data_IF_954250050501
#
_entry.id   IF_954250050501
#
_cell.length_a   1.000
_cell.length_b   1.000
_cell.length_c   1.000
_cell.angle_alpha   90.00
_cell.angle_beta   90.00
_cell.angle_gamma   90.00
#
_symmetry.space_group_name_H-M   'P 1'
#
loop_
_entity.id
_entity.type
_entity.pdbx_description
1 polymer ?
#
# COMPACT_ATOMS: atom_id res chain seq x y z
N UNK A 1 -12.08 -23.43 20.11
CA UNK A 1 -12.37 -21.93 19.90
C UNK A 1 -11.62 -21.76 18.82
N UNK A 2 -11.54 -20.75 17.53
CA UNK A 2 -10.94 -20.25 16.59
C UNK A 2 -10.97 -19.30 17.24
N UNK A 3 -9.59 -18.80 17.05
CA UNK A 3 -8.62 -17.33 16.68
C UNK A 3 -7.91 -16.86 15.62
N UNK A 4 -8.37 -15.69 14.87
CA UNK A 4 -8.22 -15.18 14.15
C UNK A 4 -7.48 -13.96 14.68
N UNK A 5 -5.92 -13.57 13.82
CA UNK A 5 -4.72 -12.81 14.32
C UNK A 5 -4.37 -12.11 12.66
N UNK A 6 -5.13 -11.14 12.72
CA UNK A 6 -5.04 -10.13 11.60
C UNK A 6 -4.45 -9.01 11.86
N UNK A 7 -3.31 -9.08 12.01
CA UNK A 7 -1.85 -7.55 12.22
C UNK A 7 -1.36 -6.64 11.19
N UNK A 8 -1.58 -5.73 11.28
CA UNK A 8 -0.09 -5.09 10.52
C UNK A 8 1.17 -5.31 10.87
N UNK A 9 2.37 -4.87 10.15
CA UNK A 9 3.54 -4.98 10.64
C UNK A 9 3.55 -3.81 12.04
N UNK A 10 4.66 -4.05 12.59
CA UNK A 10 4.97 -2.67 13.50
C UNK A 10 6.42 -2.30 12.73
N UNK A 11 6.27 -1.42 12.15
CA UNK A 11 7.76 -0.29 11.57
C UNK A 11 8.80 -0.78 12.14
N UNK A 12 9.52 -0.29 11.62
CA UNK A 12 11.51 -0.70 11.97
C UNK A 12 11.28 -1.60 13.17
N UNK A 13 10.75 -2.67 13.53
CA UNK A 13 10.62 -4.05 14.12
C UNK A 13 10.29 -5.09 14.01
N UNK A 14 8.84 -5.55 13.34
CA UNK A 14 8.32 -7.03 12.92
C UNK A 14 7.52 -6.57 12.20
N UNK A 15 7.41 -7.97 11.09
CA UNK A 15 6.72 -7.57 9.89
C UNK A 15 5.18 -8.43 11.05
N UNK A 16 4.40 -8.24 9.89
CA UNK A 16 3.36 -8.94 10.29
C UNK A 16 2.86 -10.34 10.75
N UNK A 17 3.37 -11.05 9.89
CA UNK A 17 3.49 -12.08 10.11
C UNK A 17 4.62 -12.20 11.64
N UNK A 18 5.38 -11.80 11.85
CA UNK A 18 6.01 -11.84 12.79
C UNK A 18 5.25 -11.63 14.56
N UNK A 19 4.42 -10.40 14.31
CA UNK A 19 3.71 -9.84 15.47
C UNK A 19 2.36 -10.73 15.46
N UNK A 20 2.16 -11.29 13.93
CA UNK A 20 0.99 -12.57 14.44
C UNK A 20 1.43 -13.70 14.75
N UNK A 21 2.64 -13.63 14.88
CA UNK A 21 3.33 -15.10 15.52
C UNK A 21 3.86 -15.18 16.86
N UNK A 22 4.28 -14.12 17.33
CA UNK A 22 4.13 -13.29 18.78
C UNK A 22 2.64 -13.31 19.76
N UNK A 23 2.09 -13.30 19.25
CA UNK A 23 0.72 -13.11 19.38
C UNK A 23 0.06 -14.73 19.65
N UNK A 24 0.12 -15.21 18.71
CA UNK A 24 0.31 -16.85 18.78
C UNK A 24 0.42 -17.68 19.64
N UNK A 25 2.02 -17.34 19.87
CA UNK A 25 2.90 -17.59 20.84
C UNK A 25 2.51 -17.21 22.24
N UNK A 26 2.09 -16.18 22.83
CA UNK A 26 1.34 -15.83 23.98
C UNK A 26 0.31 -16.26 24.64
N UNK A 27 -0.97 -16.15 23.23
CA UNK A 27 -2.56 -16.98 23.49
C UNK A 27 -2.33 -18.43 23.71
N UNK A 28 -0.94 -19.45 22.89
CA UNK A 28 -0.84 -20.80 23.63
C UNK A 28 -0.99 -20.80 24.88
N UNK A 29 -0.08 -19.98 25.61
CA UNK A 29 0.12 -20.51 26.99
C UNK A 29 -0.85 -20.53 27.90
N UNK A 30 -1.91 -19.84 27.48
CA UNK A 30 -3.37 -19.98 28.14
C UNK A 30 -4.05 -20.87 27.61
N UNK A 31 -4.41 -21.10 26.09
CA UNK A 31 -5.05 -22.09 25.25
C UNK A 31 -4.14 -22.86 24.30
N UNK A 32 -3.35 -23.53 24.59
CA UNK A 32 -3.07 -24.18 23.84
C UNK A 32 -3.44 -25.05 22.82
N UNK A 33 -4.83 -25.91 23.15
CA UNK A 33 -5.59 -26.23 22.08
C UNK A 33 -6.63 -25.40 21.41
N UNK A 34 -6.50 -24.12 21.22
CA UNK A 34 -7.22 -23.18 20.38
C UNK A 34 -6.92 -23.49 18.95
N UNK A 35 -8.21 -23.19 18.16
CA UNK A 35 -7.17 -23.19 16.36
C UNK A 35 -7.00 -21.88 16.09
N UNK A 36 -5.92 -21.69 15.49
CA UNK A 36 -5.26 -20.30 15.19
C UNK A 36 -4.70 -19.95 14.11
N UNK A 37 -5.69 -19.10 13.31
CA UNK A 37 -5.59 -18.37 12.07
C UNK A 37 -4.66 -17.38 12.11
N UNK A 38 -3.37 -17.35 11.75
CA UNK A 38 -2.62 -15.93 11.38
C UNK A 38 -3.21 -15.35 9.98
N UNK A 39 -3.42 -14.13 9.93
CA UNK A 39 -3.35 -13.80 8.19
C UNK A 39 -2.92 -12.30 8.44
N UNK A 40 -1.32 -12.28 7.95
CA UNK A 40 -0.33 -10.98 8.20
C UNK A 40 -1.63 -10.00 6.93
N UNK A 41 -1.95 -8.70 7.35
CA UNK A 41 -2.11 -7.52 6.71
C UNK A 41 -1.49 -6.89 6.56
N UNK A 42 -1.81 -5.72 5.45
CA UNK A 42 -1.15 -4.27 5.13
C UNK A 42 -2.65 -3.30 4.61
N UNK A 43 -1.98 -2.17 4.83
CA UNK A 43 -2.99 -1.49 3.87
C UNK A 43 -2.30 -0.66 2.59
N UNK A 44 -2.01 -1.29 2.06
CA UNK A 44 -1.35 -0.71 0.69
C UNK A 44 -0.11 -0.29 0.88
N UNK A 45 0.14 0.35 1.57
CA UNK A 45 1.64 0.70 1.71
C UNK A 45 3.10 0.12 1.97
N UNK A 46 4.28 0.35 2.59
CA UNK A 46 5.04 -0.53 2.74
C UNK A 46 4.47 -2.07 3.51
N UNK A 47 5.56 -2.87 3.52
CA UNK A 47 5.44 -4.00 3.55
C UNK A 47 4.21 -4.95 2.96
N UNK A 48 3.66 -4.53 2.00
CA UNK A 48 1.99 -5.17 1.38
C UNK A 48 2.98 -6.11 0.82
N UNK A 49 3.25 -6.08 -0.07
CA UNK A 49 3.96 -7.30 -0.74
C UNK A 49 4.30 -8.40 -0.16
N UNK A 50 5.11 -8.29 1.08
CA UNK A 50 5.69 -9.25 2.00
C UNK A 50 4.18 -10.15 2.52
N UNK A 51 3.32 -9.20 3.51
CA UNK A 51 2.40 -9.28 3.59
C UNK A 51 1.73 -10.41 2.85
N UNK A 52 1.20 -10.08 1.50
CA UNK A 52 0.54 -10.87 0.81
C UNK A 52 1.21 -12.11 0.13
N UNK A 53 2.59 -11.88 0.55
CA UNK A 53 3.67 -13.04 -0.19
C UNK A 53 3.22 -13.96 0.85
N UNK A 54 3.54 -13.73 2.05
CA UNK A 54 3.74 -14.67 3.58
C UNK A 54 2.24 -15.11 3.50
N UNK A 55 0.53 -14.64 3.38
CA UNK A 55 -0.41 -14.84 3.46
C UNK A 55 -0.69 -16.13 2.60
N UNK A 56 -0.45 -15.94 1.36
CA UNK A 56 -0.97 -16.39 -0.09
C UNK A 56 0.42 -18.15 -0.10
N UNK A 57 1.20 -17.90 1.02
CA UNK A 57 2.36 -18.92 0.45
C UNK A 57 2.96 -18.67 -0.75
N UNK A 58 3.17 -17.53 -0.98
CA UNK A 58 3.69 -16.80 -2.60
C UNK A 58 5.09 -16.74 -2.42
N UNK A 59 5.46 -16.04 -3.20
CA UNK A 59 7.04 -15.75 -3.15
C UNK A 59 7.58 -14.48 -3.39
N UNK A 60 9.18 -14.03 -2.96
CA UNK A 60 9.59 -12.82 -4.07
C UNK A 60 9.87 -12.82 -5.07
N UNK A 61 10.09 -12.29 -5.88
CA UNK A 61 10.84 -12.12 -7.13
C UNK A 61 11.47 -10.73 -7.11
N UNK A 62 12.95 -10.79 -7.78
CA UNK A 62 13.78 -9.75 -7.93
C UNK A 62 13.92 -9.76 -9.32
N UNK A 63 14.07 -8.23 -9.39
CA UNK A 63 14.34 -8.03 -10.95
C UNK A 63 14.70 -6.78 -11.34
N UNK A 64 15.68 -6.65 -12.21
CA UNK A 64 16.46 -5.21 -12.47
C UNK A 64 15.98 -4.39 -13.13
N UNK A 65 15.47 -3.31 -12.57
CA UNK A 65 14.52 -2.10 -13.15
C UNK A 65 15.40 -1.05 -13.12
N UNK A 66 14.83 -0.35 -13.98
CA UNK A 66 14.68 1.56 -13.82
C UNK A 66 14.73 1.95 -13.11
N UNK A 67 15.16 2.68 -12.12
CA UNK A 67 15.14 3.62 -10.96
C UNK A 67 14.71 5.06 -11.15
N UNK A 68 14.38 5.57 -10.52
CA UNK A 68 13.54 7.34 -10.16
C UNK A 68 14.83 8.17 -11.02
N UNK A 69 16.04 7.53 -10.92
CA UNK A 69 17.13 8.55 -11.53
C UNK A 69 17.76 8.00 -13.19
N UNK A 70 17.33 6.96 -13.81
CA UNK A 70 17.14 6.22 -14.71
C UNK A 70 18.47 5.39 -14.80
N UNK A 71 18.76 4.88 -13.52
CA UNK A 71 19.84 4.23 -13.61
C UNK A 71 19.22 2.86 -12.75
N UNK A 72 20.16 1.52 -13.62
CA UNK A 72 19.46 0.33 -12.96
C UNK A 72 19.27 -0.10 -11.14
N UNK A 73 18.42 -0.34 -11.15
CA UNK A 73 17.70 -0.58 -9.14
C UNK A 73 17.57 -2.04 -9.14
N UNK A 74 17.87 -2.70 -8.14
CA UNK A 74 16.94 -4.02 -7.98
C UNK A 74 15.54 -3.57 -7.07
N UNK A 75 14.64 -4.17 -7.97
CA UNK A 75 13.60 -4.18 -7.12
C UNK A 75 13.00 -4.96 -7.27
N UNK A 76 11.51 -5.29 -6.72
CA UNK A 76 11.03 -6.53 -6.29
C UNK A 76 9.70 -6.64 -6.35
N UNK A 77 8.64 -7.55 -6.54
CA UNK A 77 7.29 -7.53 -6.48
C UNK A 77 6.94 -9.35 -6.02
N UNK A 78 5.94 -8.94 -5.22
CA UNK A 78 5.59 -10.49 -4.88
C UNK A 78 4.89 -11.18 -5.86
N UNK A 79 4.62 -12.81 -5.71
CA UNK A 79 3.95 -13.40 -6.68
C UNK A 79 3.33 -14.22 -5.72
N UNK A 80 1.69 -14.28 -5.72
CA UNK A 80 0.68 -15.16 -5.09
C UNK A 80 1.45 -16.85 -5.15
N UNK A 81 1.40 -17.57 -4.39
CA UNK A 81 1.57 -19.34 -4.29
C UNK A 81 0.90 -20.08 -5.41
N UNK A 82 -0.56 -19.88 -5.68
CA UNK A 82 -0.99 -20.08 -6.92
C UNK A 82 -0.43 -19.36 -8.23
N UNK A 83 0.53 -18.56 -8.65
CA UNK A 83 1.08 -17.45 -9.31
C UNK A 83 0.10 -16.77 -10.55
N UNK A 84 -0.90 -16.54 -9.79
CA UNK A 84 -2.72 -15.96 -10.61
C UNK A 84 -2.23 -14.08 -9.93
N UNK A 85 -1.71 -14.15 -9.21
CA UNK A 85 -1.66 -12.52 -8.85
C UNK A 85 -0.15 -12.23 -8.84
N UNK A 86 0.03 -10.87 -8.73
CA UNK A 86 1.15 -10.06 -8.11
C UNK A 86 1.04 -9.06 -7.84
N UNK A 87 1.81 -8.57 -6.79
CA UNK A 87 1.66 -7.73 -5.55
C UNK A 87 2.97 -6.86 -5.57
N UNK A 88 2.68 -5.54 -6.27
CA UNK A 88 3.73 -4.48 -6.57
C UNK A 88 3.76 -3.39 -5.43
N UNK A 89 4.47 -3.02 -5.06
CA UNK A 89 4.69 -1.55 -4.53
C UNK A 89 5.85 -1.06 -5.48
N UNK A 90 4.92 0.27 -6.38
CA UNK A 90 5.62 0.80 -7.18
C UNK A 90 7.00 1.76 -6.76
N UNK A 91 7.33 1.71 -5.34
CA UNK A 91 8.44 2.03 -4.47
C UNK A 91 9.80 1.46 -4.53
N UNK A 92 9.53 0.15 -4.64
CA UNK A 92 10.56 -0.64 -5.11
C UNK A 92 11.35 -0.14 -6.27
N UNK A 93 10.47 0.25 -7.28
CA UNK A 93 11.34 0.73 -8.45
C UNK A 93 11.28 1.86 -8.46
N UNK A 94 10.02 2.71 -8.28
CA UNK A 94 10.61 4.69 -7.98
C UNK A 94 10.02 5.60 -7.13
N UNK A 95 10.53 4.40 -5.85
CA UNK A 95 10.51 5.28 -4.36
C UNK A 95 11.59 6.19 -4.17
N UNK A 96 10.82 7.10 -3.26
CA UNK A 96 11.55 7.93 -2.73
C UNK A 96 12.67 7.91 -2.02
N UNK A 97 12.81 6.44 -0.95
CA UNK A 97 13.95 6.27 -0.76
C UNK A 97 15.32 5.55 -1.65
N UNK A 98 15.14 5.76 -2.90
CA UNK A 98 15.98 5.81 -3.58
C UNK A 98 16.42 6.64 -4.44
N UNK A 99 15.94 7.93 -3.53
CA UNK A 99 16.51 9.39 -4.70
C UNK A 99 17.24 10.09 -2.71
N UNK A 100 18.69 9.95 -2.77
CA UNK A 100 18.87 10.93 -2.01
C UNK A 100 18.35 12.27 -2.25
N UNK A 101 18.03 13.20 -0.67
CA UNK A 101 17.78 14.43 -0.60
C UNK A 101 17.94 15.46 -1.30
N UNK A 102 19.58 15.80 -1.58
CA UNK A 102 20.45 16.54 -2.49
C UNK A 102 20.06 15.99 -3.67
N UNK A 103 19.68 15.04 -4.45
CA UNK A 103 19.30 14.75 -5.75
C UNK A 103 17.74 14.76 -6.27
N UNK A 104 16.68 15.07 -5.08
CA UNK A 104 15.38 14.93 -5.12
C UNK A 104 15.27 16.01 -6.28
N UNK A 105 14.40 16.19 -7.74
CA UNK A 105 14.23 16.73 -8.42
C UNK A 105 12.95 15.98 -9.09
N UNK A 106 11.58 16.36 -9.24
CA UNK A 106 10.47 15.63 -9.78
C UNK A 106 10.10 16.17 -11.10
N UNK A 107 10.90 17.58 -11.38
CA UNK A 107 11.35 17.29 -13.12
C UNK A 107 11.84 16.21 -13.84
N UNK A 108 12.69 15.17 -13.18
CA UNK A 108 13.11 14.48 -13.92
C UNK A 108 13.49 12.94 -13.13
N UNK A 109 12.69 13.08 -12.19
CA UNK A 109 12.20 11.69 -11.99
C UNK A 109 11.21 10.57 -12.69
N UNK A 110 11.54 9.77 -12.83
CA UNK A 110 10.22 8.67 -13.67
C UNK A 110 10.09 7.74 -13.16
N UNK A 111 9.01 7.27 -13.80
CA UNK A 111 8.06 5.86 -12.80
C UNK A 111 8.34 4.91 -14.00
N UNK A 112 9.02 4.91 -15.15
CA UNK A 112 9.80 3.70 -16.32
C UNK A 112 9.95 2.11 -15.40
N UNK A 113 10.48 2.28 -14.18
CA UNK A 113 10.52 1.47 -13.46
C UNK A 113 9.68 0.54 -13.41
N UNK A 114 8.28 1.42 -12.65
CA UNK A 114 7.05 0.83 -12.42
C UNK A 114 6.44 0.16 -13.12
N UNK A 115 6.54 0.37 -14.47
CA UNK A 115 6.05 -0.12 -15.88
C UNK A 115 7.12 -1.15 -16.25
N UNK A 116 8.16 -1.27 -15.78
CA UNK A 116 8.82 -2.93 -15.77
C UNK A 116 8.25 -3.93 -15.32
N UNK A 117 8.17 -3.15 -13.95
CA UNK A 117 7.39 -4.62 -12.97
C UNK A 117 6.32 -5.17 -13.35
N UNK A 118 5.57 -4.11 -13.43
CA UNK A 118 4.12 -4.80 -14.02
C UNK A 118 4.56 -5.52 -15.86
N UNK A 119 5.00 -5.23 -16.31
CA UNK A 119 5.74 -6.10 -17.72
C UNK A 119 6.00 -6.89 -17.53
N UNK A 120 7.04 -7.44 -16.39
CA UNK A 120 7.80 -8.82 -15.51
C UNK A 120 6.76 -9.29 -15.05
N UNK A 121 5.61 -9.16 -14.29
CA UNK A 121 4.09 -9.68 -13.69
C UNK A 121 3.77 -10.00 -14.32
N UNK A 122 3.19 -9.09 -15.87
CA UNK A 122 2.79 -10.43 -17.15
C UNK A 122 3.19 -10.92 -17.74
N UNK A 123 4.55 -10.84 -17.79
CA UNK A 123 5.65 -12.08 -18.52
C UNK A 123 5.20 -13.74 -17.86
N UNK A 124 5.35 -13.14 -16.09
CA UNK A 124 4.89 -14.55 -15.51
C UNK A 124 3.38 -15.14 -15.59
N UNK A 125 2.66 -14.50 -16.20
CA UNK A 125 1.68 -14.93 -16.55
C UNK A 125 0.69 -14.94 -16.04
N UNK A 126 0.33 -13.35 -14.77
CA UNK A 126 -0.57 -13.19 -13.77
C UNK A 126 -1.95 -12.83 -14.46
N UNK A 127 -3.11 -12.84 -13.54
CA UNK A 127 -4.22 -12.44 -13.96
C UNK A 127 -4.96 -11.52 -13.33
N UNK A 128 -4.23 -11.12 -12.38
CA UNK A 128 -4.02 -10.31 -11.19
C UNK A 128 -3.17 -9.40 -10.84
N UNK A 129 -3.42 -8.56 -10.79
CA UNK A 129 -1.91 -7.13 -10.25
C UNK A 129 -2.56 -6.19 -9.26
N UNK A 130 -2.16 -6.29 -7.72
CA UNK A 130 -2.25 -5.23 -6.83
C UNK A 130 -1.37 -4.80 -6.81
N UNK A 131 -1.36 -2.65 -6.77
CA UNK A 131 -0.17 -2.17 -7.11
C UNK A 131 -0.54 -1.15 -5.88
N UNK A 132 0.33 -1.05 -4.72
CA UNK A 132 0.26 0.06 -3.94
C UNK A 132 1.37 1.43 -4.29
N UNK A 133 0.52 2.48 -4.30
CA UNK A 133 1.79 3.85 -5.04
C UNK A 133 1.97 4.79 -3.94
N UNK A 134 2.27 4.24 -2.71
CA UNK A 134 3.15 4.73 -1.79
C UNK A 134 4.45 5.45 -1.88
N UNK A 135 4.48 6.17 -1.07
CA UNK A 135 6.07 6.58 -0.96
C UNK A 135 6.94 7.15 -2.42
N UNK A 136 6.44 7.53 -3.42
CA UNK A 136 6.47 7.98 -5.22
C UNK A 136 7.78 9.03 -4.12
N UNK A 137 8.42 8.91 -5.47
CA UNK A 137 9.61 9.57 -6.25
C UNK A 137 9.43 10.80 -7.40
N UNK A 138 8.57 10.38 -7.98
CA UNK A 138 7.81 10.81 -8.90
C UNK A 138 6.89 11.42 -9.15
N UNK A 139 6.79 12.57 -10.19
CA UNK A 139 5.84 13.61 -10.42
C UNK A 139 5.42 13.47 -11.98
N UNK A 140 5.61 12.60 -12.65
CA UNK A 140 5.70 12.36 -13.98
C UNK A 140 4.13 11.97 -14.57
N UNK A 141 3.34 12.14 -13.74
CA UNK A 141 1.77 11.51 -14.21
C UNK A 141 1.88 10.41 -14.66
N UNK A 142 2.78 9.30 -14.22
CA UNK A 142 3.02 8.04 -14.72
C UNK A 142 3.67 7.66 -15.90
N UNK A 143 4.24 8.63 -16.67
CA UNK A 143 4.41 8.74 -18.20
C UNK A 143 5.34 8.00 -18.54
N UNK A 144 6.33 8.02 -17.27
CA UNK A 144 7.80 6.58 -18.01
C UNK A 144 6.65 5.09 -17.52
N UNK A 145 5.95 4.88 -16.45
CA UNK A 145 5.42 3.90 -16.56
C UNK A 145 4.63 3.47 -18.07
N UNK A 146 4.11 4.26 -18.11
CA UNK A 146 2.84 4.10 -19.70
C UNK A 146 3.63 3.69 -20.70
N UNK A 147 5.18 4.45 -20.57
CA UNK A 147 6.33 4.28 -22.23
C UNK A 147 6.55 2.76 -21.64
N UNK A 148 7.24 2.59 -20.45
CA UNK A 148 7.57 1.15 -20.37
C UNK A 148 6.65 -0.30 -21.10
N UNK A 149 5.26 0.57 -20.67
CA UNK A 149 4.24 -0.47 -21.40
C UNK A 149 4.15 -0.61 -22.21
N UNK A 150 4.04 0.32 -23.81
CA UNK A 150 4.38 0.55 -24.76
C UNK A 150 3.64 1.45 -25.61
N UNK A 151 2.80 2.38 -24.45
CA UNK A 151 2.55 3.38 -24.95
C UNK A 151 3.17 4.48 -25.74
N UNK A 152 3.08 5.85 -26.33
CA UNK A 152 4.27 6.47 -27.39
C UNK A 152 3.49 7.93 -26.43
N UNK A 153 4.19 8.32 -26.44
CA UNK A 153 4.28 9.83 -25.94
C UNK A 153 5.00 10.59 -26.51
N UNK A 154 4.36 11.59 -27.04
CA UNK A 154 5.36 12.13 -28.14
C UNK A 154 5.14 14.00 -28.30
N UNK A 155 6.15 14.81 -28.71
CA UNK A 155 5.83 16.29 -28.67
C UNK A 155 5.16 16.25 -30.27
N UNK A 156 5.53 17.64 -30.56
CA UNK A 156 4.63 18.60 -31.85
C UNK A 156 5.71 17.74 -33.05
N UNK A 157 6.84 17.54 -32.68
CA UNK A 157 7.74 16.86 -33.96
C UNK A 157 7.41 15.68 -33.57
N UNK A 158 6.75 14.64 -33.15
CA UNK A 158 6.57 13.48 -33.03
C UNK A 158 7.90 12.80 -32.33
N UNK A 159 8.60 13.51 -31.90
CA UNK A 159 9.59 12.50 -31.16
C UNK A 159 9.07 12.26 -29.71
N UNK A 160 9.93 10.93 -29.32
CA UNK A 160 9.23 10.37 -27.45
C UNK A 160 9.87 12.19 -26.57
N UNK A 161 9.00 11.89 -25.74
CA UNK A 161 9.06 13.07 -24.68
C UNK A 161 10.21 12.61 -23.67
N UNK A 162 10.98 13.48 -23.05
CA UNK A 162 12.07 13.08 -22.19
C UNK A 162 11.18 12.68 -20.88
N UNK A 163 11.79 11.69 -20.26
CA UNK A 163 11.77 10.95 -19.05
C UNK A 163 11.27 12.31 -17.62
N UNK A 164 10.76 12.16 -16.73
CA UNK A 164 10.36 13.08 -15.57
C UNK A 164 9.35 14.34 -15.90
N UNK A 165 8.68 14.43 -14.91
CA UNK A 165 7.59 15.56 -15.06
C UNK A 165 7.68 16.58 -15.79
N UNK A 166 8.83 17.11 -16.06
CA UNK A 166 9.41 17.86 -17.08
C UNK A 166 8.95 17.75 -18.96
N UNK A 167 9.09 16.23 -19.17
CA UNK A 167 8.75 16.17 -20.17
C UNK A 167 7.30 16.24 -20.84
N UNK A 168 6.57 16.52 -19.61
CA UNK A 168 5.04 16.21 -20.19
C UNK A 168 5.12 18.04 -20.85
N UNK A 169 5.66 18.50 -20.33
CA UNK A 169 5.27 20.41 -21.03
C UNK A 169 5.36 20.04 -22.51
N UNK A 170 5.97 19.11 -22.83
CA UNK A 170 6.40 19.28 -24.74
C UNK A 170 5.46 18.26 -24.97
N UNK A 171 4.45 17.39 -24.55
CA UNK A 171 3.74 16.21 -25.14
C UNK A 171 2.70 16.85 -25.95
N UNK A 172 2.27 16.34 -27.24
CA UNK A 172 1.50 16.60 -27.93
C UNK A 172 0.09 15.62 -28.35
N UNK A 173 0.97 14.51 -28.27
CA UNK A 173 -0.13 12.84 -28.79
C UNK A 173 0.16 12.04 -27.85
N UNK A 174 -0.96 10.80 -27.35
CA UNK A 174 -0.92 9.96 -26.96
C UNK A 174 -1.19 8.73 -28.26
N UNK A 175 -0.29 7.98 -28.48
CA UNK A 175 -0.75 6.23 -29.18
C UNK A 175 -0.59 5.89 -28.12
N UNK A 176 -1.58 4.91 -27.81
CA UNK A 176 -1.45 3.43 -26.99
C UNK A 176 -1.52 2.08 -28.33
N UNK A 177 -1.32 2.55 -29.34
CA UNK A 177 -1.69 1.20 -30.66
C UNK A 177 -0.04 0.16 -29.56
N UNK A 178 0.91 0.51 -29.12
CA UNK A 178 1.95 -0.40 -29.29
C UNK A 178 1.75 -0.83 -27.21
N UNK A 179 0.50 -0.33 -26.74
CA UNK A 179 0.32 -0.90 -25.39
C UNK A 179 0.42 -1.98 -25.38
N UNK A 180 0.73 -2.44 -23.79
CA UNK A 180 1.02 -4.26 -23.80
C UNK A 180 -0.59 -4.77 -24.01
N UNK A 181 -0.88 -5.75 -24.99
CA UNK A 181 -2.51 -6.23 -24.91
C UNK A 181 -3.11 -6.69 -23.64
N UNK A 182 -1.91 -7.74 -23.16
CA UNK A 182 -2.39 -8.29 -21.63
C UNK A 182 -2.91 -7.45 -20.48
N UNK A 183 -3.01 -5.94 -20.36
CA UNK A 183 -2.79 -5.59 -19.63
C UNK A 183 -4.69 -5.63 -19.91
N UNK A 184 -5.20 -5.58 -20.46
CA UNK A 184 -6.50 -5.46 -21.20
C UNK A 184 -7.44 -7.16 -20.14
N UNK A 185 -6.90 -7.79 -20.31
CA UNK A 185 -7.06 -9.06 -19.77
C UNK A 185 -6.79 -9.33 -18.33
N UNK A 186 -5.75 -8.89 -18.26
CA UNK A 186 -5.08 -8.36 -16.45
C UNK A 186 -6.34 -7.85 -15.43
N UNK A 187 -6.81 -8.02 -14.44
CA UNK A 187 -7.25 -7.18 -13.57
C UNK A 187 -6.33 -6.50 -12.67
N UNK A 188 -6.35 -5.12 -12.89
CA UNK A 188 -5.92 -4.74 -12.16
C UNK A 188 -5.91 -3.20 -11.20
N UNK A 189 -5.94 -3.64 -9.34
CA UNK A 189 -6.68 -2.98 -8.48
C UNK A 189 -5.11 -2.06 -7.72
N UNK A 190 -5.50 -0.73 -7.69
CA UNK A 190 -4.29 0.22 -7.42
C UNK A 190 -4.62 0.61 -5.38
N UNK A 191 -4.38 0.45 -4.84
CA UNK A 191 -4.41 0.72 -3.49
C UNK A 191 -3.78 1.87 -3.16
N UNK A 192 -5.07 2.71 -3.13
CA UNK A 192 -5.00 4.45 -2.99
C UNK A 192 -5.92 4.87 -1.45
N UNK A 193 -5.50 5.09 -0.65
CA UNK A 193 -6.06 5.93 0.20
C UNK A 193 -6.15 7.25 0.37
N UNK A 194 -5.67 7.77 -0.61
CA UNK A 194 -6.02 9.41 -0.92
C UNK A 194 -6.91 9.98 -1.84
N UNK A 195 -7.90 10.65 -1.69
CA UNK A 195 -8.75 10.98 -2.35
C UNK A 195 -8.15 12.44 -3.52
N UNK A 196 -6.69 12.82 -3.46
CA UNK A 196 -6.28 14.09 -4.32
C UNK A 196 -6.59 14.06 -5.45
N UNK A 197 -7.02 15.30 -5.89
CA UNK A 197 -7.50 15.61 -7.76
C UNK A 197 -5.72 15.33 -8.28
N UNK A 198 -5.83 14.84 -9.92
CA UNK A 198 -4.42 15.16 -10.49
C UNK A 198 -3.95 16.73 -10.32
N UNK A 199 -4.49 17.39 -10.68
CA UNK A 199 -3.81 18.75 -10.49
C UNK A 199 -5.03 20.03 -9.82
N UNK A 200 -4.23 20.76 -9.46
CA UNK A 200 -4.53 21.96 -8.80
C UNK A 200 -4.17 22.18 -7.81
N UNK A 201 -4.99 22.99 -6.65
CA UNK A 201 -4.55 23.26 -4.76
C UNK A 201 -4.27 22.08 -3.87
N UNK A 202 -5.34 21.01 -4.09
CA UNK A 202 -5.26 19.78 -3.65
C UNK A 202 -4.14 18.63 -4.89
N UNK A 203 -3.79 18.99 -5.91
CA UNK A 203 -3.48 18.13 -6.68
C UNK A 203 -2.32 17.59 -6.27
N UNK A 204 -1.81 16.46 -7.23
CA UNK A 204 -0.45 15.73 -6.98
C UNK A 204 0.63 16.92 -6.62
N UNK A 205 1.06 17.74 -7.62
CA UNK A 205 2.19 18.79 -7.52
C UNK A 205 2.10 19.64 -6.21
N UNK A 206 1.14 19.72 -5.86
CA UNK A 206 0.87 20.78 -4.60
C UNK A 206 1.02 20.50 -3.32
N UNK A 207 0.33 18.92 -3.21
CA UNK A 207 0.45 18.39 -2.11
C UNK A 207 1.83 17.32 -1.83
N UNK A 208 1.87 16.84 -2.61
CA UNK A 208 2.90 15.94 -2.34
C UNK A 208 4.25 16.12 -3.23
N UNK A 209 4.51 16.93 -4.12
CA UNK A 209 5.67 17.51 -4.53
C UNK A 209 6.57 18.35 -3.81
N UNK A 210 6.63 19.00 -2.57
CA UNK A 210 7.47 19.47 -1.38
C UNK A 210 8.20 18.34 -1.09
N UNK A 211 7.80 17.52 -0.66
CA UNK A 211 8.73 16.41 -0.20
C UNK A 211 9.38 15.55 -1.11
N UNK A 212 9.28 15.90 -2.60
CA UNK A 212 10.19 15.12 -3.39
C UNK A 212 10.97 16.37 -3.87
N UNK A 213 11.35 17.58 -3.17
CA UNK A 213 12.34 18.15 -3.86
C UNK A 213 11.30 19.22 -4.87
N UNK A 214 10.30 19.45 -4.64
CA UNK A 214 9.93 20.30 -5.54
C UNK A 214 9.78 21.42 -5.05
N UNK A 215 10.33 23.47 -5.46
CA UNK A 215 9.90 24.26 -5.32
C UNK A 215 9.03 24.66 -5.82
N UNK A 216 8.28 26.10 -5.23
CA UNK A 216 7.24 26.65 -6.05
C UNK A 216 7.13 26.71 -7.73
N UNK A 217 7.99 27.07 -7.75
CA UNK A 217 8.35 27.47 -9.76
C UNK A 217 8.07 25.99 -10.15
N UNK A 218 8.36 25.34 -9.48
CA UNK A 218 8.32 23.24 -9.97
C UNK A 218 7.13 23.20 -9.98
N UNK A 219 6.56 23.68 -8.69
CA UNK A 219 4.64 23.13 -8.67
C UNK A 219 4.24 23.59 -9.64
N UNK A 220 3.79 24.98 -9.76
CA UNK A 220 3.65 25.72 -11.21
C UNK A 220 3.39 24.71 -12.53
N UNK A 221 4.81 24.67 -12.78
CA UNK A 221 5.18 24.02 -13.72
C UNK A 221 4.70 22.38 -13.95
N UNK A 222 4.69 21.93 -13.17
CA UNK A 222 4.42 19.97 -12.84
C UNK A 222 2.71 20.39 -13.13
N UNK A 223 2.09 21.13 -12.48
CA UNK A 223 0.95 20.99 -12.45
C UNK A 223 0.43 21.56 -13.47
N UNK A 224 0.96 22.20 -14.44
CA UNK A 224 0.15 22.63 -15.97
C UNK A 224 0.38 21.87 -16.73
N UNK A 225 1.86 21.10 -16.75
CA UNK A 225 2.05 19.65 -17.12
C UNK A 225 1.31 18.72 -17.15
N UNK A 226 0.81 18.51 -16.34
CA UNK A 226 -0.35 17.56 -15.70
C UNK A 226 -1.46 17.93 -16.20
N UNK A 227 -1.88 18.92 -16.10
CA UNK A 227 -3.22 19.28 -16.51
C UNK A 227 -3.11 19.38 -18.22
N UNK A 228 -2.20 19.93 -19.07
CA UNK A 228 -2.09 19.16 -20.08
C UNK A 228 -2.27 17.59 -20.70
N UNK A 229 -1.51 17.33 -19.92
CA UNK A 229 -1.61 14.98 -19.91
C UNK A 229 -2.85 15.31 -19.98
N UNK A 230 -3.72 15.79 -18.78
CA UNK A 230 -5.40 15.21 -18.76
C UNK A 230 -6.04 15.45 -19.79
N UNK A 231 -5.77 16.54 -20.46
CA UNK A 231 -6.33 16.94 -21.31
C UNK A 231 -6.18 16.28 -23.17
N UNK A 232 -5.14 15.70 -22.95
CA UNK A 232 -4.38 14.90 -23.65
C UNK A 232 -4.91 13.48 -23.55
N UNK A 233 -5.45 13.03 -22.85
CA UNK A 233 -5.62 11.74 -22.03
C UNK A 233 -7.12 11.95 -22.37
N UNK A 234 -7.96 13.01 -21.77
CA UNK A 234 -9.51 12.88 -22.36
C UNK A 234 -9.51 13.36 -23.96
N UNK A 235 -8.76 13.74 -24.88
CA UNK A 235 -8.79 13.40 -25.98
C UNK A 235 -8.19 12.12 -27.19
N UNK A 236 -7.26 11.76 -26.61
CA UNK A 236 -6.54 10.90 -27.56
C UNK A 236 -7.24 9.17 -26.54
N UNK A 237 -7.75 8.94 -25.90
CA UNK A 237 -8.13 7.99 -24.96
C UNK A 237 -9.57 7.61 -24.46
N UNK A 238 -10.59 8.93 -24.57
CA UNK A 238 -11.83 9.19 -24.62
C UNK A 238 -11.86 9.17 -22.61
N UNK A 239 -10.98 9.14 -21.90
CA UNK A 239 -11.12 9.20 -20.51
C UNK A 239 -10.64 10.21 -19.61
N UNK A 240 -11.85 11.04 -18.93
CA UNK A 240 -11.55 12.03 -18.07
C UNK A 240 -10.62 11.79 -16.79
N UNK A 241 -9.80 12.60 -16.40
CA UNK A 241 -9.10 11.68 -15.24
C UNK A 241 -8.66 13.33 -14.24
N UNK A 242 -9.27 14.46 -14.53
CA UNK A 242 -8.54 15.50 -13.99
C UNK A 242 -9.24 15.72 -12.29
N UNK A 243 -10.66 15.12 -12.54
CA UNK A 243 -11.41 15.12 -11.18
C UNK A 243 -11.31 13.90 -10.84
N UNK A 244 -10.54 12.74 -11.49
CA UNK A 244 -10.47 11.10 -10.91
C UNK A 244 -10.14 11.73 -8.96
N UNK A 245 -10.86 10.63 -8.47
CA UNK A 245 -10.25 10.74 -6.89
C UNK A 245 -9.14 9.88 -6.99
N UNK A 246 -8.10 10.10 -5.77
CA UNK A 246 -7.22 9.10 -6.20
C UNK A 246 -5.81 9.42 -7.43
N UNK A 247 -6.25 10.32 -8.32
CA UNK A 247 -6.14 10.58 -9.96
C UNK A 247 -4.30 10.80 -9.44
N UNK A 248 -4.17 11.78 -8.03
CA UNK A 248 -2.79 12.91 -7.83
C UNK A 248 -2.37 12.01 -7.17
N UNK A 249 -2.46 10.41 -6.58
CA UNK A 249 -1.84 10.23 -5.98
C UNK A 249 -0.30 9.62 -6.51
N UNK A 250 0.86 9.21 -5.86
CA UNK A 250 1.98 9.13 -6.58
C UNK A 250 2.68 9.60 -7.96
N UNK A 251 2.07 11.28 -7.47
CA UNK A 251 2.50 12.59 -8.81
C UNK A 251 1.71 12.09 -10.04
N UNK A 252 0.56 11.49 -10.07
CA UNK A 252 -0.27 11.19 -10.97
C UNK A 252 -0.41 10.23 -11.80
N UNK A 253 0.60 9.15 -11.20
CA UNK A 253 0.59 7.91 -11.50
C UNK A 253 -1.22 7.25 -11.23
N UNK A 254 -1.84 7.46 -10.22
CA UNK A 254 -3.05 7.08 -10.08
C UNK A 254 -3.92 7.20 -11.26
N UNK A 255 -4.09 8.38 -11.83
CA UNK A 255 -4.31 8.66 -13.19
C UNK A 255 -4.32 8.07 -14.30
N UNK A 256 -2.73 7.64 -14.37
CA UNK A 256 -2.50 7.24 -15.51
C UNK A 256 -2.86 5.52 -15.32
N UNK A 257 -2.71 5.24 -14.51
CA UNK A 257 -3.03 3.83 -14.32
C UNK A 257 -4.63 3.50 -14.53
N UNK A 258 -5.36 4.08 -13.79
CA UNK A 258 -6.63 4.35 -14.76
C UNK A 258 -6.97 4.18 -16.00
N UNK A 259 -6.52 5.42 -16.39
CA UNK A 259 -6.74 5.91 -17.70
C UNK A 259 -5.90 4.59 -19.23
N UNK A 260 -4.68 4.06 -18.72
CA UNK A 260 -4.16 3.08 -19.62
C UNK A 260 -4.13 1.77 -18.99
N UNK A 261 -4.43 1.49 -17.86
CA UNK A 261 -4.38 -0.19 -17.72
C UNK A 261 -6.08 -0.19 -17.06
N UNK A 262 -6.94 0.62 -17.41
CA UNK A 262 -8.27 0.25 -16.91
C UNK A 262 -7.93 -0.12 -15.74
N UNK A 263 -7.40 0.36 -14.92
CA UNK A 263 -7.14 -0.11 -13.35
C UNK A 263 -8.49 0.42 -12.76
N UNK A 264 -8.60 -0.10 -11.22
CA UNK A 264 -9.54 0.01 -10.21
C UNK A 264 -8.58 0.80 -8.97
N UNK A 265 -9.02 1.99 -8.77
CA UNK A 265 -8.46 2.71 -7.36
C UNK A 265 -9.43 2.22 -6.23
N UNK A 266 -9.42 2.06 -5.53
CA UNK A 266 -9.71 1.38 -3.90
C UNK A 266 -8.91 1.83 -2.86
N UNK A 267 -9.73 1.19 -1.63
CA UNK A 267 -8.81 1.29 -0.24
C UNK A 267 -7.39 0.21 -0.34
N UNK A 268 -6.36 0.38 -0.15
CA UNK A 268 -5.30 -0.83 0.62
C UNK A 268 -5.90 -2.25 1.04
N UNK A 269 -6.37 -1.51 2.19
CA UNK A 269 -7.40 -2.23 3.31
C UNK A 269 -8.58 -3.24 2.83
N UNK A 270 -9.61 -2.93 1.92
CA UNK A 270 -10.27 -3.59 1.09
C UNK A 270 -9.32 -4.13 0.24
N UNK A 271 -8.94 -4.00 -0.75
CA UNK A 271 -8.52 -4.98 -1.52
C UNK A 271 -7.37 -6.28 -0.99
N UNK A 272 -6.48 -5.65 0.03
CA UNK A 272 -5.91 -6.60 0.58
C UNK A 272 -7.35 -7.64 1.49
N UNK A 273 -7.79 -6.94 2.21
CA UNK A 273 -8.71 -8.10 2.98
C UNK A 273 -9.50 -8.85 2.01
N UNK A 274 -9.93 -8.26 0.61
CA UNK A 274 -10.71 -9.17 -0.29
C UNK A 274 -9.63 -10.43 -0.88
N UNK A 275 -8.73 -10.13 -0.88
CA UNK A 275 -8.05 -10.70 -1.93
C UNK A 275 -7.36 -12.00 -0.88
N UNK A 276 -7.26 -11.79 0.56
CA UNK A 276 -7.31 -12.80 1.16
C UNK A 276 -8.90 -13.54 2.12
N UNK A 277 -9.34 -12.78 1.38
CA UNK A 277 -11.14 -13.71 1.94
C UNK A 277 -11.33 -13.40 3.62
N UNK A 278 -10.86 -12.20 3.86
CA UNK A 278 -10.59 -12.13 5.30
C UNK A 278 -12.32 -12.19 6.25
N UNK A 279 -13.02 -11.91 5.19
CA UNK A 279 -14.96 -12.37 5.61
C UNK A 279 -15.13 -13.49 5.88
N UNK A 280 -14.77 -14.37 5.02
CA UNK A 280 -14.68 -15.77 4.64
C UNK A 280 -13.91 -16.41 6.62
N UNK A 281 -12.97 -15.76 6.60
CA UNK A 281 -12.07 -16.59 7.77
C UNK A 281 -12.60 -15.90 9.51
N UNK A 282 -13.15 -14.79 9.34
CA UNK A 282 -13.90 -14.20 10.19
C UNK A 282 -15.17 -14.28 11.00
N UNK A 283 -16.09 -15.14 9.99
CA UNK A 283 -17.37 -15.31 9.70
C UNK A 283 -17.36 -16.62 11.08
N UNK A 284 -16.60 -17.70 11.27
CA UNK A 284 -16.63 -18.60 11.99
C UNK A 284 -15.88 -18.66 13.13
N UNK A 285 -14.75 -17.12 13.16
CA UNK A 285 -14.21 -16.60 14.55
C UNK A 285 -14.54 -16.85 15.30
N UNK A 286 -14.16 -16.97 17.31
CA UNK A 286 -14.85 -16.59 17.92
C UNK A 286 -14.35 -15.36 19.05
N UNK A 287 -12.79 -15.19 18.28
CA UNK A 287 -12.44 -13.96 18.75
C UNK A 287 -11.38 -13.18 17.61
N UNK A 288 -11.10 -11.85 17.23
CA UNK A 288 -10.50 -11.54 16.71
C UNK A 288 -9.29 -10.47 17.45
N UNK A 289 -7.97 -11.11 16.93
CA UNK A 289 -6.88 -9.54 17.41
C UNK A 289 -6.14 -9.37 16.32
N UNK A 290 -6.29 -8.37 16.16
CA UNK A 290 -5.64 -7.31 15.34
C UNK A 290 -4.20 -6.35 15.47
N UNK A 291 -3.52 -5.26 15.04
CA UNK A 291 -2.93 -4.25 15.94
C UNK A 291 -1.95 -3.88 14.51
N UNK A 292 -1.47 -2.73 15.02
CA UNK A 292 -0.32 -2.00 14.54
C UNK A 292 0.78 -1.53 15.35
N UNK A 293 1.59 -0.81 14.56
CA UNK A 293 2.87 -0.32 15.51
C UNK A 293 2.35 1.06 16.54
N UNK A 294 1.19 2.01 16.07
CA UNK A 294 0.59 2.79 16.89
C UNK A 294 -0.62 2.72 16.59
N UNK A 295 -1.36 2.40 17.78
CA UNK A 295 -3.04 3.06 17.73
C UNK A 295 -3.54 4.16 18.03
N UNK A 296 -3.74 5.34 16.94
CA UNK A 296 -4.43 6.67 17.39
C UNK A 296 -5.61 7.04 16.84
N UNK A 297 -6.06 8.10 16.96
CA UNK A 297 -7.09 8.91 15.94
C UNK A 297 -6.76 8.94 14.65
N UNK A 298 -5.55 8.26 14.34
CA UNK A 298 -5.52 8.32 12.44
C UNK A 298 -5.69 7.25 12.01
N UNK A 299 -6.08 6.17 12.99
CA UNK A 299 -5.93 4.47 12.93
C UNK A 299 -7.43 4.31 12.31
N UNK A 300 -8.99 5.53 12.52
CA UNK A 300 -9.81 5.07 12.34
C UNK A 300 -10.19 5.42 10.60
N UNK A 301 -9.63 6.08 9.89
CA UNK A 301 -9.14 6.49 8.38
C UNK A 301 -8.98 5.38 7.56
N UNK A 302 -8.84 4.31 7.61
CA UNK A 302 -8.72 2.98 6.52
C UNK A 302 -7.51 2.34 6.92
N UNK A 303 -6.82 2.33 8.30
CA UNK A 303 -5.92 1.10 8.72
C UNK A 303 -6.08 0.42 8.93
N UNK A 304 -5.45 -0.90 9.09
CA UNK A 304 -5.80 -2.41 8.84
C UNK A 304 -6.44 -2.74 10.57
N UNK A 305 -5.95 -2.23 11.67
CA UNK A 305 -7.25 -2.38 12.59
C UNK A 305 -8.44 -2.19 12.68
N UNK A 306 -8.87 -1.38 11.76
CA UNK A 306 -10.33 -1.06 11.83
C UNK A 306 -10.95 -1.10 10.03
N UNK A 307 -10.15 -1.65 9.54
CA UNK A 307 -10.61 -2.76 8.64
C UNK A 307 -10.95 -3.99 9.28
N UNK A 308 -10.26 -4.48 9.79
CA UNK A 308 -10.57 -5.72 10.48
C UNK A 308 -11.95 -5.75 11.13
N UNK A 309 -11.90 -5.02 12.74
CA UNK A 309 -12.85 -4.55 13.16
C UNK A 309 -14.47 -4.13 12.09
N UNK A 310 -14.32 -3.84 10.75
CA UNK A 310 -15.44 -3.36 10.56
C UNK A 310 -15.87 -4.53 9.66
N UNK A 311 -15.38 -5.66 9.14
CA UNK A 311 -15.64 -6.87 9.10
C UNK A 311 -16.29 -7.70 9.92
N UNK A 312 -15.57 -7.76 11.19
CA UNK A 312 -15.61 -8.85 12.32
C UNK A 312 -16.70 -8.35 12.68
N UNK A 313 -17.06 -6.80 12.99
CA UNK A 313 -18.31 -6.62 13.40
C UNK A 313 -19.95 -6.94 12.83
N UNK A 314 -19.53 -7.44 11.49
CA UNK A 314 -20.72 -7.78 10.43
C UNK A 314 -20.99 -8.67 11.33
N UNK A 315 -20.49 -9.68 11.75
CA UNK A 315 -20.64 -11.19 12.31
C UNK A 315 -20.53 -11.30 13.98
N UNK A 316 -20.94 -9.95 14.54
CA UNK A 316 -20.85 -10.05 16.02
C UNK A 316 -19.33 -10.33 16.60
N UNK A 317 -18.40 -10.37 16.14
CA UNK A 317 -16.92 -10.73 16.36
C UNK A 317 -16.38 -9.73 17.71
N UNK A 318 -15.83 -10.11 18.59
CA UNK A 318 -14.95 -9.37 19.59
C UNK A 318 -13.79 -9.56 18.84
N UNK A 319 -13.18 -7.81 19.13
CA UNK A 319 -11.89 -7.58 18.98
C UNK A 319 -11.08 -6.64 19.09
N UNK A 320 -10.22 -7.31 19.29
CA UNK A 320 -8.82 -7.02 20.50
C UNK A 320 -7.78 -5.70 19.61
N UNK A 321 -7.27 -5.12 19.84
CA UNK A 321 -6.35 -4.60 19.04
C UNK A 321 -4.95 -4.82 20.82
N UNK A 322 -3.55 -5.06 19.99
CA UNK A 322 -2.58 -4.81 20.35
C UNK A 322 -1.99 -4.20 19.36
N UNK A 323 -1.18 -3.42 20.11
CA UNK A 323 -0.38 -2.05 19.30
C UNK A 323 0.98 -1.78 20.08
N UNK A 324 2.12 -1.91 19.05
CA UNK A 324 3.30 -0.94 20.01
C UNK A 324 3.23 0.24 20.66
N UNK A 325 2.46 1.12 20.42
CA UNK A 325 1.86 2.23 21.17
C UNK A 325 0.75 2.69 21.26
N UNK A 326 0.17 3.14 22.15
CA UNK A 326 -1.57 4.11 21.91
C UNK A 326 -0.86 5.23 22.48
N UNK A 327 -1.82 6.07 22.02
CA UNK A 327 -1.90 7.88 22.26
C UNK A 327 -3.06 8.08 23.38
N UNK A 328 -3.41 8.97 23.64
CA UNK A 328 -4.19 9.85 24.44
C UNK A 328 -5.55 9.91 23.57
N UNK A 329 -5.80 9.83 22.43
CA UNK A 329 -6.46 10.43 22.16
C UNK A 329 -7.25 8.67 21.28
N UNK A 330 -6.59 7.65 22.01
CA UNK A 330 -6.79 6.26 21.09
C UNK A 330 -8.68 6.07 21.51
N UNK A 331 -9.38 6.35 22.15
CA UNK A 331 -10.53 6.02 22.79
C UNK A 331 -11.50 6.19 21.87
N UNK A 332 -11.22 6.94 20.36
CA UNK A 332 -11.82 7.00 19.37
C UNK A 332 -12.16 5.66 18.50
N UNK A 333 -11.45 4.70 18.85
CA UNK A 333 -10.97 3.47 17.76
C UNK A 333 -12.36 2.50 18.54
N UNK A 334 -12.55 2.87 19.73
CA UNK A 334 -13.90 1.86 20.08
C UNK A 334 -15.13 2.15 19.77
N UNK A 335 -15.56 3.15 19.26
CA UNK A 335 -16.82 3.65 18.39
C UNK A 335 -16.71 3.19 16.79
N UNK A 336 -15.44 2.55 16.71
CA UNK A 336 -15.04 2.26 15.26
C UNK A 336 -14.54 0.54 15.27
N UNK A 337 -15.49 -0.21 15.85
CA UNK A 337 -15.34 -1.60 16.15
C UNK A 337 -14.16 -2.47 17.33
N UNK A 338 -13.25 -1.93 18.01
CA UNK A 338 -11.94 -2.27 18.36
C UNK A 338 -12.66 -2.16 20.16
N UNK A 339 -12.89 -3.64 20.71
CA UNK A 339 -14.05 -3.58 22.05
C UNK A 339 -12.49 -3.29 23.19
N UNK A 340 -11.45 -3.70 22.85
CA UNK A 340 -10.29 -3.33 23.73
C UNK A 340 -8.98 -2.77 22.81
N UNK A 341 -8.33 -2.38 23.44
CA UNK A 341 -6.54 -2.03 22.47
C UNK A 341 -5.86 -2.32 23.77
N UNK A 342 -4.39 -2.53 24.02
CA UNK A 342 -3.23 -2.89 24.59
C UNK A 342 -2.12 -2.04 24.11
N UNK A 343 -1.36 -1.85 24.96
CA UNK A 343 -0.03 -1.49 24.69
C UNK A 343 0.61 -2.73 24.69
N UNK A 344 2.21 -2.65 24.09
CA UNK A 344 3.24 -3.77 24.11
C UNK A 344 4.31 -3.33 25.22
N UNK A 345 4.16 -1.71 25.35
CA UNK A 345 4.96 -1.00 26.66
C UNK A 345 4.45 -1.43 27.67
N UNK A 346 5.12 -2.62 28.79
CA UNK A 346 4.89 -2.51 29.63
C UNK A 346 5.59 -2.04 31.17
N UNK A 347 6.85 -1.23 30.65
CA UNK A 347 7.58 -0.85 31.29
C UNK A 347 8.18 0.32 30.79
N UNK A 348 8.81 1.20 31.26
CA UNK A 348 9.99 2.37 30.99
C UNK A 348 10.86 2.05 30.31
N UNK A 349 11.35 2.41 29.11
CA UNK A 349 12.30 1.94 28.24
C UNK A 349 12.22 2.97 27.48
N UNK A 350 14.28 3.05 26.58
CA UNK A 350 14.18 3.64 25.22
C UNK A 350 13.29 3.25 24.02
N UNK A 351 12.75 3.98 23.30
CA UNK A 351 12.51 3.74 21.92
C UNK A 351 13.42 2.29 21.45
N UNK A 352 14.61 2.67 21.49
CA UNK A 352 15.81 1.17 20.58
C UNK A 352 15.43 0.38 21.38
N UNK A 353 15.12 0.30 22.78
CA UNK A 353 14.71 -1.03 23.82
C UNK A 353 13.47 -1.54 23.39
N UNK A 354 12.75 -0.74 23.32
CA UNK A 354 11.41 -1.14 23.01
C UNK A 354 11.44 -1.89 21.30
N UNK A 355 11.78 -1.39 20.52
CA UNK A 355 11.97 -2.02 19.17
C UNK A 355 12.68 -3.13 19.36
N UNK A 356 13.76 -3.28 19.73
CA UNK A 356 14.41 -4.69 20.28
C UNK A 356 14.01 -5.92 20.55
N UNK A 357 13.26 -5.81 21.75
CA UNK A 357 12.68 -6.30 22.40
C UNK A 357 11.21 -6.47 21.72
N UNK A 358 10.64 -6.10 20.72
CA UNK A 358 9.25 -5.95 20.10
C UNK A 358 8.32 -7.25 20.40
N UNK A 359 8.76 -8.71 19.77
CA UNK A 359 8.67 -9.54 19.61
C UNK A 359 8.24 -10.32 21.10
N UNK A 360 8.99 -10.12 22.00
CA UNK A 360 8.65 -10.48 23.33
C UNK A 360 7.62 -9.70 24.11
N UNK A 361 7.60 -8.52 23.71
CA UNK A 361 6.52 -7.26 24.24
C UNK A 361 5.70 -7.52 23.66
N UNK A 362 5.43 -8.68 22.53
CA UNK A 362 3.71 -8.71 22.19
C UNK A 362 3.55 -9.84 22.40
N UNK A 363 4.30 -10.93 22.85
CA UNK A 363 4.03 -12.02 23.58
C UNK A 363 3.70 -12.07 24.93
N UNK A 364 4.23 -11.10 25.36
CA UNK A 364 3.96 -11.06 26.96
C UNK A 364 2.21 -10.26 26.73
N UNK A 365 2.09 -9.18 26.32
CA UNK A 365 1.20 -8.77 26.33
C UNK A 365 -0.32 -9.47 25.72
N UNK A 366 0.03 -10.73 24.84
CA UNK A 366 -0.66 -11.14 24.18
C UNK A 366 -1.18 -12.19 25.26
N UNK A 367 -0.27 -13.13 25.69
CA UNK A 367 -0.51 -13.60 27.19
C UNK A 367 -1.06 -13.43 28.18
N UNK A 368 -1.06 -12.28 28.61
CA UNK A 368 -1.78 -11.39 29.52
C UNK A 368 -3.18 -11.01 29.51
N UNK A 369 -3.35 -10.64 28.57
CA UNK A 369 -4.93 -10.45 27.49
C UNK A 369 -5.45 -11.97 27.43
N UNK A 370 -5.47 -12.90 26.48
CA UNK A 370 -5.82 -13.74 27.25
C UNK A 370 -5.86 -14.51 28.34
N UNK A 371 -5.17 -14.63 29.57
CA UNK A 371 -5.44 -14.76 30.86
C UNK A 371 -6.45 -14.19 31.33
N UNK A 372 -5.81 -12.72 31.00
CA UNK A 372 -7.64 -11.85 31.78
C UNK A 372 -9.04 -12.39 31.17
N UNK A 373 -8.99 -12.75 30.15
CA UNK A 373 -10.26 -13.20 29.02
C UNK A 373 -10.37 -14.49 29.60
N UNK A 374 -9.74 -15.91 29.70
CA UNK A 374 -9.58 -16.49 30.52
C UNK A 374 -10.32 -16.36 32.08
N UNK A 375 -10.09 -15.49 33.09
CA UNK A 375 -10.33 -15.26 33.96
C UNK A 375 -11.36 -14.57 34.19
N UNK A 376 -12.02 -14.02 33.18
CA UNK A 376 -13.65 -13.49 32.87
C UNK A 376 -14.46 -14.33 32.55
N UNK A 377 -13.80 -15.74 31.73
CA UNK A 377 -15.10 -16.60 31.57
C UNK A 377 -15.23 -17.52 32.95
N UNK A 378 -14.62 -17.09 33.70
CA UNK A 378 -14.95 -17.87 35.64
C UNK A 378 -15.53 -16.85 36.34
N UNK A 379 -16.07 -16.13 35.69
CA UNK A 379 -16.46 -14.85 36.64
C UNK A 379 -17.75 -15.02 36.17
N UNK A 380 -18.49 -15.87 35.33
CA UNK A 380 -19.93 -16.15 34.49
C UNK A 380 -20.36 -17.53 35.50
#
# INVERSE_FOLDING_TARGET
>A
MKIVIAPDSYKESLSALEVATAIEQGFREIWPDADYLKLPLADGGEGTVEAMVEATAGRIVHVEVTGPLGHRVNAFYGLSGDARSAFIEMAAASGLEQVPPAQRDPLKTTSWGTGELIRHALDAGVEHIIIGIGSSATNDGGAGMVQALGARLRDAQGNDIVQGGIGLETLASIDISGLDKRLSACHIEVACDVTNPLTGKEGASAVFGPQKGATPEMIERLDTALTRYAHLIARDLHVDVLDLAGGGAAGGMGAALYAFCGAQLRRGIEIVTDALHLEACLADADLVITGEGRIDSQTIHGKVPIGVANIAKRYNKPVIGIAGSLTADVGVVHEHGLDAVFSVIYTICTLEDALKNASENVRMTARNVAATLKAGQQLR
#
